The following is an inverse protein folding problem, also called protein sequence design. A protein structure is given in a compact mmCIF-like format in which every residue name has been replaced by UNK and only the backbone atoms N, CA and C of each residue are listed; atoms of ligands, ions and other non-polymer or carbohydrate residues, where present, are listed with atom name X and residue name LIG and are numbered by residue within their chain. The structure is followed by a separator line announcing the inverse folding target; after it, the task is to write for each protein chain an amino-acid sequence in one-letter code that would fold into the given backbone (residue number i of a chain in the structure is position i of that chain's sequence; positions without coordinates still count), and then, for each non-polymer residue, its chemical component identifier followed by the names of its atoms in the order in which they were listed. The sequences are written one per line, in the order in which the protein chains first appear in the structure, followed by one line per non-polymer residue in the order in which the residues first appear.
data_IF_891075950108
#
_entry.id   IF_891075950108
#
_cell.length_a   1.000
_cell.length_b   1.000
_cell.length_c   1.000
_cell.angle_alpha   90.00
_cell.angle_beta   90.00
_cell.angle_gamma   90.00
#
_symmetry.space_group_name_H-M   'P 1'
#
loop_
_entity.id
_entity.type
_entity.pdbx_description
1 polymer ?
#
# COMPACT_ATOMS: atom_id res chain seq x y z
N UNK A 1 -3.92 3.74 8.03
CA UNK A 1 -5.16 3.69 9.03
C UNK A 1 -6.57 3.86 8.15
N UNK A 2 -6.93 4.88 7.02
CA UNK A 2 -8.16 4.92 6.39
C UNK A 2 -8.71 3.69 5.96
N UNK A 3 -7.45 2.64 5.09
CA UNK A 3 -8.34 1.10 4.74
C UNK A 3 -8.70 0.13 5.90
N UNK A 4 -8.13 0.37 6.92
CA UNK A 4 -8.24 -0.19 8.07
C UNK A 4 -10.13 0.62 8.90
N UNK A 5 -9.98 1.36 8.72
CA UNK A 5 -11.29 2.02 9.09
C UNK A 5 -12.56 2.03 8.46
N UNK A 6 -12.19 1.91 6.88
CA UNK A 6 -13.20 1.66 5.81
C UNK A 6 -13.45 0.08 6.13
N UNK A 7 -12.36 -0.56 6.54
CA UNK A 7 -12.43 -2.21 6.81
C UNK A 7 -13.64 -2.48 7.87
N UNK A 8 -13.22 -1.88 9.22
CA UNK A 8 -13.68 -1.80 10.21
C UNK A 8 -15.35 -1.02 10.48
N UNK A 9 -15.24 -0.07 9.49
CA UNK A 9 -16.83 0.81 9.14
C UNK A 9 -17.88 -0.40 8.16
N UNK A 10 -17.02 -1.26 7.08
CA UNK A 10 -17.79 -2.24 6.43
C UNK A 10 -17.97 -3.30 7.17
N UNK A 11 -17.37 -3.50 8.30
CA UNK A 11 -17.47 -4.90 9.32
C UNK A 11 -18.78 -4.84 10.45
N UNK A 12 -18.77 -3.06 11.20
CA UNK A 12 -19.79 -2.66 11.85
C UNK A 12 -20.97 -2.73 11.15
N UNK A 13 -20.94 -2.58 9.80
CA UNK A 13 -22.21 -2.03 8.81
C UNK A 13 -22.83 -3.28 8.75
N UNK A 14 -21.84 -4.45 8.26
CA UNK A 14 -22.48 -5.71 7.77
C UNK A 14 -22.83 -6.37 8.82
N UNK A 15 -22.82 -6.36 10.41
CA UNK A 15 -22.75 -6.81 11.44
C UNK A 15 -24.10 -6.13 12.00
N UNK A 16 -24.37 -5.19 12.09
CA UNK A 16 -26.00 -4.32 12.01
C UNK A 16 -26.77 -5.07 10.98
N UNK A 17 -26.56 -4.78 9.62
CA UNK A 17 -27.01 -5.78 8.85
C UNK A 17 -27.79 -7.36 8.93
N UNK A 18 -26.78 -8.00 9.25
CA UNK A 18 -27.22 -9.60 10.10
C UNK A 18 -27.70 -9.48 11.31
N UNK A 19 -27.79 -8.86 12.40
CA UNK A 19 -28.56 -8.53 13.30
C UNK A 19 -30.42 -7.94 12.82
N UNK A 20 -30.37 -7.13 11.98
CA UNK A 20 -31.60 -6.36 11.85
C UNK A 20 -32.30 -8.07 10.73
N UNK A 21 -31.70 -8.37 9.98
CA UNK A 21 -32.18 -9.52 9.15
C UNK A 21 -32.19 -10.90 10.07
N UNK A 22 -31.98 -10.98 10.90
CA UNK A 22 -32.18 -12.25 11.95
C UNK A 22 -33.55 -11.46 12.83
N UNK A 23 -33.80 -10.52 13.39
CA UNK A 23 -34.68 -9.91 14.17
C UNK A 23 -35.48 -9.82 13.00
N UNK A 24 -35.81 -9.31 11.89
CA UNK A 24 -37.49 -9.63 10.79
C UNK A 24 -37.44 -11.64 10.75
N UNK A 25 -36.27 -12.21 10.38
CA UNK A 25 -36.67 -13.46 10.63
C UNK A 25 -37.96 -13.93 11.46
N UNK A 26 -37.89 -13.92 12.77
CA UNK A 26 -38.22 -14.30 14.26
C UNK A 26 -39.73 -13.64 14.14
N UNK A 27 -39.70 -12.44 13.57
CA UNK A 27 -40.73 -11.88 13.22
C UNK A 27 -41.75 -12.40 11.99
N UNK A 28 -41.58 -12.62 11.30
CA UNK A 28 -42.08 -12.99 10.11
C UNK A 28 -42.76 -14.46 9.92
N UNK A 29 -41.94 -15.42 10.70
CA UNK A 29 -42.47 -16.90 10.60
C UNK A 29 -42.51 -17.68 9.19
N UNK A 30 -42.17 -17.71 8.63
CA UNK A 30 -42.56 -18.14 6.92
C UNK A 30 -41.23 -19.02 7.01
N UNK A 31 -41.52 -20.81 6.40
CA UNK A 31 -40.71 -21.46 5.79
C UNK A 31 -40.19 -21.26 4.92
N UNK A 32 -40.64 -20.44 3.89
CA UNK A 32 -39.70 -19.91 3.02
C UNK A 32 -38.56 -18.76 2.71
N UNK A 33 -38.73 -17.80 4.32
CA UNK A 33 -37.99 -17.07 4.89
C UNK A 33 -36.40 -17.55 4.81
N UNK A 34 -36.55 -18.90 5.35
CA UNK A 34 -34.96 -19.60 5.41
C UNK A 34 -33.86 -19.46 4.49
N UNK A 35 -34.16 -20.02 3.23
CA UNK A 35 -32.92 -19.57 2.00
C UNK A 35 -33.17 -18.29 1.43
N UNK A 36 -34.44 -17.14 1.57
CA UNK A 36 -34.07 -15.83 1.45
C UNK A 36 -32.98 -15.13 2.21
N UNK A 37 -33.22 -15.95 3.56
CA UNK A 37 -32.41 -15.11 4.77
C UNK A 37 -30.72 -15.56 3.95
N UNK A 38 -30.60 -16.90 4.25
CA UNK A 38 -28.88 -17.76 3.56
C UNK A 38 -28.60 -17.46 2.62
N UNK A 39 -29.67 -16.63 1.44
CA UNK A 39 -29.07 -15.63 0.62
C UNK A 39 -28.60 -14.50 0.76
N UNK A 40 -29.52 -13.47 1.76
CA UNK A 40 -29.04 -12.15 1.92
C UNK A 40 -27.85 -11.98 2.98
N UNK A 41 -27.56 -12.92 3.79
CA UNK A 41 -26.66 -13.58 4.60
C UNK A 41 -25.14 -13.81 3.77
N UNK A 42 -25.30 -14.10 2.80
CA UNK A 42 -24.44 -14.67 1.67
C UNK A 42 -23.78 -13.27 0.86
N UNK A 43 -24.78 -12.41 0.83
CA UNK A 43 -24.75 -11.52 -0.33
C UNK A 43 -23.98 -10.37 0.56
N UNK A 44 -24.18 -10.31 2.11
CA UNK A 44 -23.76 -9.72 2.91
C UNK A 44 -21.95 -9.63 3.33
N UNK A 45 -21.55 -11.33 3.33
CA UNK A 45 -20.30 -11.77 3.34
C UNK A 45 -19.60 -11.61 2.01
N UNK A 46 -20.27 -11.82 0.79
CA UNK A 46 -19.36 -11.71 -0.34
C UNK A 46 -19.52 -10.31 -0.46
N UNK A 47 -19.65 -9.36 -0.14
CA UNK A 47 -19.79 -7.87 -0.20
C UNK A 47 -18.81 -7.47 0.62
N UNK A 48 -18.10 -8.23 1.87
CA UNK A 48 -17.00 -7.88 2.67
C UNK A 48 -16.20 -7.85 2.44
N UNK A 49 -15.99 -9.81 1.60
CA UNK A 49 -14.83 -10.22 1.69
C UNK A 49 -14.27 -9.63 -0.36
N UNK A 50 -15.23 -8.97 -0.75
CA UNK A 50 -14.59 -8.12 -2.02
C UNK A 50 -13.56 -7.04 -1.76
N UNK A 51 -14.02 -6.08 -0.79
CA UNK A 51 -12.74 -4.92 -0.26
C UNK A 51 -11.92 -5.64 -0.09
N UNK A 52 -11.68 -6.53 1.28
CA UNK A 52 -10.89 -7.30 1.84
C UNK A 52 -9.67 -7.51 0.59
N UNK A 53 -10.36 -8.46 -0.73
CA UNK A 53 -9.62 -8.90 -1.32
C UNK A 53 -9.36 -7.81 -2.69
N UNK A 54 -9.58 -6.87 -2.72
CA UNK A 54 -9.19 -5.73 -3.42
C UNK A 54 -7.97 -4.86 -2.82
N UNK A 55 -8.38 -4.37 -1.30
CA UNK A 55 -6.98 -4.18 -0.78
C UNK A 55 -5.47 -5.15 -0.54
N UNK A 56 -6.21 -6.57 -0.29
CA UNK A 56 -5.27 -7.72 -0.65
C UNK A 56 -4.12 -7.59 -1.93
N UNK A 57 -5.01 -7.61 -3.28
CA UNK A 57 -4.38 -7.66 -4.56
C UNK A 57 -3.87 -6.21 -4.79
N UNK A 58 -4.44 -5.18 -4.17
CA UNK A 58 -3.63 -4.04 -4.06
C UNK A 58 -2.27 -3.41 -3.77
N UNK A 59 -1.58 -4.45 -2.59
CA UNK A 59 -0.72 -4.79 -2.10
C UNK A 59 0.22 -5.88 -2.60
N UNK A 60 -0.68 -6.96 -3.00
CA UNK A 60 0.50 -8.12 -3.90
C UNK A 60 0.45 -7.69 -5.29
N UNK A 61 0.18 -6.41 -6.14
CA UNK A 61 -0.03 -6.29 -6.93
C UNK A 61 1.45 -4.57 -7.42
N UNK A 62 2.16 -4.63 -6.05
CA UNK A 62 2.90 -3.77 -5.34
C UNK A 62 3.37 -2.67 -5.92
N UNK A 63 1.76 -1.91 -5.68
CA UNK A 63 1.41 -0.52 -6.30
C UNK A 63 1.91 0.28 -5.54
N UNK A 64 2.71 1.21 -6.28
CA UNK A 64 3.45 2.34 -5.96
C UNK A 64 2.72 3.49 -5.25
N UNK A 65 2.83 3.67 -3.50
CA UNK A 65 2.44 4.34 -3.16
C UNK A 65 2.63 5.87 -3.36
N UNK A 66 0.85 6.37 -3.48
CA UNK A 66 0.90 7.78 -3.76
C UNK A 66 0.87 8.73 -2.53
N UNK A 67 1.19 8.15 -1.40
CA UNK A 67 1.82 9.19 -0.71
C UNK A 67 3.25 9.88 -0.84
N UNK A 68 3.84 8.75 -1.51
CA UNK A 68 5.64 8.71 -1.41
C UNK A 68 5.68 9.22 -3.49
N UNK A 69 4.61 9.77 -3.92
CA UNK A 69 4.63 10.53 -5.66
C UNK A 69 4.48 11.56 -5.57
N UNK A 70 4.21 12.09 -4.35
CA UNK A 70 4.71 13.94 -3.89
C UNK A 70 5.83 14.17 -3.60
N UNK A 71 6.41 13.57 -2.73
CA UNK A 71 7.81 13.45 -2.21
C UNK A 71 8.73 13.10 -3.33
N UNK A 72 8.60 11.68 -3.53
CA UNK A 72 9.16 10.84 -5.03
C UNK A 72 10.48 12.46 -5.53
N UNK A 73 9.98 13.52 -6.02
CA UNK A 73 10.18 14.45 -7.17
C UNK A 73 11.33 15.04 -6.47
N UNK A 74 10.86 15.57 -5.39
CA UNK A 74 12.17 16.33 -4.27
C UNK A 74 13.26 15.36 -3.95
N UNK A 75 12.83 14.13 -3.40
CA UNK A 75 14.00 13.81 -3.46
C UNK A 75 15.28 13.36 -4.73
N UNK A 76 14.68 12.89 -5.55
CA UNK A 76 15.19 13.29 -7.06
C UNK A 76 16.39 14.33 -7.01
N UNK A 77 15.55 14.99 -6.77
CA UNK A 77 16.52 16.18 -7.30
C UNK A 77 17.64 16.36 -5.99
N UNK A 78 17.25 16.09 -4.86
CA UNK A 78 18.65 16.34 -3.45
C UNK A 78 19.80 14.87 -3.96
N UNK A 79 19.02 14.22 -4.62
CA UNK A 79 19.72 12.81 -4.82
C UNK A 79 20.94 13.07 -6.35
N UNK A 80 20.42 13.73 -7.02
CA UNK A 80 21.05 14.35 -8.43
C UNK A 80 22.33 15.83 -7.98
N UNK A 81 21.45 16.24 -6.65
CA UNK A 81 22.33 17.20 -6.31
C UNK A 81 23.57 17.01 -5.62
N UNK A 82 23.71 15.34 -5.61
CA UNK A 82 24.93 15.13 -4.18
C UNK A 82 26.28 15.28 -5.80
N UNK A 83 27.07 15.42 -4.88
CA UNK A 83 28.76 15.28 -5.89
C UNK A 83 28.78 14.39 -6.36
N UNK A 84 28.88 14.15 -7.62
CA UNK A 84 29.26 12.96 -8.24
C UNK A 84 28.20 12.08 -8.59
N UNK A 85 26.51 12.08 -8.23
CA UNK A 85 26.27 12.02 -8.95
C UNK A 85 25.60 12.35 -10.32
N UNK A 86 25.52 11.82 -11.30
CA UNK A 86 24.94 12.03 -12.67
C UNK A 86 22.82 12.28 -13.09
N UNK A 87 22.55 10.83 -12.77
CA UNK A 87 21.13 10.73 -13.41
C UNK A 87 20.86 9.68 -12.38
N UNK A 88 19.40 9.81 -12.06
CA UNK A 88 18.73 8.57 -11.30
C UNK A 88 18.28 8.09 -12.25
N UNK A 89 18.34 6.56 -12.24
CA UNK A 89 17.43 5.93 -13.25
C UNK A 89 16.89 4.73 -12.69
N UNK A 90 15.74 4.10 -13.22
CA UNK A 90 14.72 3.20 -12.61
C UNK A 90 14.14 3.07 -11.44
N UNK A 91 13.70 3.98 -11.05
CA UNK A 91 13.18 4.52 -9.83
C UNK A 91 11.91 3.53 -9.51
N UNK A 92 12.35 2.56 -8.80
CA UNK A 92 10.80 1.57 -8.39
C UNK A 92 10.73 1.41 -7.02
N UNK A 93 9.09 1.89 -6.62
CA UNK A 93 8.65 2.13 -5.35
C UNK A 93 7.61 1.35 -5.03
N UNK A 94 7.36 0.60 -3.84
CA UNK A 94 6.71 0.22 -4.06
C UNK A 94 5.93 -0.31 -2.17
N UNK A 95 4.75 -1.26 -2.11
CA UNK A 95 4.51 -0.87 -0.74
C UNK A 95 4.49 -2.48 -0.13
N UNK A 96 5.54 -2.86 0.80
CA UNK A 96 5.57 -4.17 1.17
C UNK A 96 4.58 -4.50 1.99
N UNK A 97 4.51 -3.86 3.04
CA UNK A 97 3.05 -4.46 4.18
C UNK A 97 2.73 -2.56 4.63
N UNK A 98 1.65 -2.93 5.31
CA UNK A 98 0.63 -1.15 6.20
C UNK A 98 2.08 -0.54 6.52
N UNK A 99 2.00 1.07 6.03
CA UNK A 99 3.23 1.77 6.97
C UNK A 99 4.48 1.17 6.32
N UNK A 100 4.93 0.32 5.46
CA UNK A 100 6.73 -0.41 4.94
C UNK A 100 6.53 0.22 3.42
N UNK A 101 7.45 0.86 2.97
CA UNK A 101 8.03 1.32 1.64
C UNK A 101 9.39 0.62 1.65
N UNK A 102 9.35 0.12 0.22
CA UNK A 102 10.10 -0.28 -0.02
C UNK A 102 10.94 0.49 -1.65
N UNK A 103 11.85 0.61 -2.11
CA UNK A 103 12.11 1.03 -3.04
C UNK A 103 13.69 0.15 -3.39
N UNK A 104 13.71 0.63 -4.68
CA UNK A 104 15.35 0.12 -5.86
C UNK A 104 15.32 1.32 -6.67
N UNK A 105 16.58 1.70 -6.65
CA UNK A 105 16.74 2.83 -7.75
C UNK A 105 18.40 2.59 -8.03
N UNK A 106 18.56 2.86 -9.75
CA UNK A 106 19.93 2.42 -10.35
C UNK A 106 20.23 4.27 -10.20
N UNK A 107 21.62 4.60 -9.48
CA UNK A 107 22.73 5.87 -9.73
C UNK A 107 23.69 5.77 -10.79
N UNK A 108 23.44 7.00 -11.53
CA UNK A 108 24.54 7.30 -12.56
C UNK A 108 25.34 7.94 -11.44
N UNK A 109 26.82 7.48 -11.56
CA UNK A 109 27.92 7.72 -10.32
C UNK A 109 29.21 8.20 -11.49
N UNK A 110 29.89 9.14 -11.26
CA UNK A 110 31.40 9.21 -11.80
C UNK A 110 32.28 8.18 -11.20
N UNK A 111 33.10 7.65 -11.65
CA UNK A 111 34.40 6.88 -11.11
C UNK A 111 35.45 7.32 -10.15
N UNK A 112 34.95 8.68 -9.78
CA UNK A 112 36.10 9.09 -8.69
C UNK A 112 35.47 9.88 -7.63
N UNK A 113 34.37 9.39 -7.25
CA UNK A 113 33.52 9.44 -6.21
C UNK A 113 33.65 8.37 -5.16
N UNK A 114 33.79 8.65 -3.64
CA UNK A 114 33.14 7.69 -2.67
C UNK A 114 31.98 6.87 -2.71
N UNK A 115 31.78 5.64 -2.92
CA UNK A 115 30.48 4.91 -3.32
C UNK A 115 29.92 5.15 -2.32
N UNK A 116 30.82 4.88 -0.83
CA UNK A 116 29.81 4.88 0.53
C UNK A 116 29.34 6.29 0.67
N UNK A 117 29.90 7.39 0.55
CA UNK A 117 29.46 8.46 0.76
C UNK A 117 28.18 8.77 0.09
N UNK A 118 28.10 8.28 -1.52
CA UNK A 118 26.90 8.43 -2.15
C UNK A 118 25.34 7.68 -1.54
N UNK A 119 25.92 6.16 -1.55
CA UNK A 119 24.83 5.49 -1.13
C UNK A 119 24.31 6.16 0.53
N UNK A 120 25.16 6.45 1.06
CA UNK A 120 24.68 6.74 2.61
C UNK A 120 23.64 7.80 2.11
N UNK A 121 24.48 9.07 1.73
CA UNK A 121 23.40 10.40 1.59
C UNK A 121 22.13 9.62 1.00
N UNK A 122 21.86 8.90 -0.39
CA UNK A 122 21.07 9.16 -0.91
C UNK A 122 19.92 7.76 -0.17
N UNK A 123 20.13 7.13 0.74
CA UNK A 123 19.39 6.54 2.05
C UNK A 123 18.67 7.25 2.86
N UNK A 124 19.83 8.13 2.83
CA UNK A 124 19.31 9.32 4.06
C UNK A 124 18.06 10.00 3.94
N UNK A 125 18.45 10.41 2.72
CA UNK A 125 17.18 11.72 2.30
C UNK A 125 15.70 10.78 1.92
N UNK A 126 15.99 8.90 1.29
CA UNK A 126 15.01 8.50 1.15
C UNK A 126 14.02 7.86 2.64
N UNK A 127 15.40 7.41 3.54
CA UNK A 127 14.80 7.27 5.03
C UNK A 127 13.97 8.07 5.36
N UNK A 128 13.87 9.63 4.90
CA UNK A 128 13.52 11.02 5.82
C UNK A 128 11.87 11.03 5.27
N UNK A 129 11.70 9.83 3.90
CA UNK A 129 10.32 10.84 3.77
C UNK A 129 9.85 8.85 3.85
N UNK A 130 10.61 8.30 5.06
CA UNK A 130 9.32 6.92 5.58
C UNK A 130 10.09 5.52 4.59
N UNK A 131 10.48 5.73 3.59
CA UNK A 131 11.07 4.47 3.29
C UNK A 131 11.93 3.84 4.24
N UNK A 132 11.66 2.26 4.50
CA UNK A 132 12.51 1.70 5.58
C UNK A 132 13.52 0.81 4.78
N UNK A 133 13.30 0.37 3.53
CA UNK A 133 14.41 -0.55 2.94
C UNK A 133 14.46 0.30 1.40
N UNK A 134 15.97 0.52 1.45
CA UNK A 134 16.21 1.13 -0.36
C UNK A 134 17.57 0.07 -0.89
N UNK A 135 16.92 -0.62 -1.44
CA UNK A 135 18.37 -0.73 -2.60
C UNK A 135 18.91 -0.09 -3.76
N UNK A 136 20.04 0.45 -3.28
CA UNK A 136 20.71 1.59 -4.60
C UNK A 136 22.33 0.53 -5.04
N UNK A 137 22.08 0.82 -6.44
CA UNK A 137 22.87 0.17 -7.37
C UNK A 137 23.25 1.26 -8.25
N UNK A 138 24.56 1.36 -8.31
CA UNK A 138 25.90 2.62 -8.75
C UNK A 138 25.83 2.07 -10.03
N UNK A 139 25.40 2.85 -11.13
CA UNK A 139 26.19 2.49 -12.31
C UNK A 139 27.81 3.52 -12.35
N UNK A 140 28.76 3.04 -12.92
CA UNK A 140 29.45 3.90 -13.19
C UNK A 140 30.08 4.34 -14.59
N UNK A 141 29.58 5.89 -14.41
CA UNK A 141 30.37 6.47 -16.13
C UNK A 141 31.51 7.24 -16.22
#
# INVERSE_FOLDING_TARGET
MRGVFLHILADTLGSVGVIVSAVLMQMFGWMIADPICSIFIALLIAMSVLGLIKESILILMQRQPSTLDRALPQCYQKVTGLAGVYAVQEPHFWTLCSDVYVGAIKLEVSKNVDPKYVVTHARMIFESIGVKQIYIQLDYV
#
